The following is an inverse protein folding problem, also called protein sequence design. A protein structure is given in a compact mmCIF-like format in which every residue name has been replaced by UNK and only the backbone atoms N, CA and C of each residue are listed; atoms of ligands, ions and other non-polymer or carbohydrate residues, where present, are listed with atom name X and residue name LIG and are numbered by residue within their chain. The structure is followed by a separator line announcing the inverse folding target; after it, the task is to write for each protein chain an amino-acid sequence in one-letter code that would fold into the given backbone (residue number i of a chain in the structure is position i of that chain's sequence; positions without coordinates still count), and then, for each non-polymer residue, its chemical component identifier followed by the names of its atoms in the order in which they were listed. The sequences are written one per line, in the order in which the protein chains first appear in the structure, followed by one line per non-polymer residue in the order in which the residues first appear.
data_IF_559825440041
#
_entry.id   IF_559825440041
#
_cell.length_a   1.000
_cell.length_b   1.000
_cell.length_c   1.000
_cell.angle_alpha   90.00
_cell.angle_beta   90.00
_cell.angle_gamma   90.00
#
_symmetry.space_group_name_H-M   'P 1'
#
loop_
_entity.id
_entity.type
_entity.pdbx_description
1 polymer ?
#
# COMPACT_ATOMS: atom_id res chain seq x y z
N UNK A 1 38.14 0.46 -58.86
CA UNK A 1 37.65 0.65 -57.13
C UNK A 1 39.19 0.51 -56.47
N UNK A 2 39.00 1.61 -55.24
CA UNK A 2 40.18 1.50 -54.21
C UNK A 2 40.24 0.61 -53.47
N UNK A 3 41.63 -0.53 -53.26
CA UNK A 3 41.55 -1.38 -52.57
C UNK A 3 41.87 -0.67 -51.09
N UNK A 4 40.85 -0.66 -50.22
CA UNK A 4 40.99 -0.61 -48.75
C UNK A 4 42.37 -1.01 -48.08
N UNK A 5 42.81 -0.45 -47.18
CA UNK A 5 44.45 -1.09 -46.47
C UNK A 5 43.63 -1.88 -45.60
N UNK A 6 44.50 -3.62 -45.47
CA UNK A 6 44.25 -4.11 -44.65
C UNK A 6 43.54 -3.38 -42.95
N UNK A 7 44.35 -2.69 -42.66
CA UNK A 7 44.12 -1.84 -41.51
C UNK A 7 42.79 -1.00 -41.75
N UNK A 8 42.37 -0.37 -42.72
CA UNK A 8 41.07 0.19 -42.78
C UNK A 8 40.01 -0.68 -42.92
N UNK A 9 40.10 -2.27 -43.29
CA UNK A 9 38.96 -3.07 -43.04
C UNK A 9 39.13 -3.47 -41.82
N UNK A 10 40.14 -3.83 -41.08
CA UNK A 10 40.21 -3.99 -39.98
C UNK A 10 39.41 -2.94 -39.07
N UNK A 11 39.36 -1.37 -39.13
CA UNK A 11 39.14 -0.23 -38.40
C UNK A 11 37.67 -0.39 -38.70
N UNK A 12 37.11 -0.64 -39.69
CA UNK A 12 36.11 -0.40 -40.19
C UNK A 12 34.79 -1.75 -39.70
N UNK A 13 35.23 -2.89 -39.93
CA UNK A 13 34.93 -4.04 -39.07
C UNK A 13 34.99 -3.79 -37.48
N UNK A 14 35.27 -2.93 -36.90
CA UNK A 14 35.42 -3.18 -35.26
C UNK A 14 34.34 -1.89 -35.55
N UNK A 15 34.24 -1.04 -36.17
CA UNK A 15 33.48 0.27 -35.93
C UNK A 15 31.83 -0.51 -36.11
N UNK A 16 31.56 -0.81 -37.15
CA UNK A 16 30.15 -2.01 -37.70
C UNK A 16 30.31 -2.84 -36.42
N UNK A 17 30.82 -3.65 -36.03
CA UNK A 17 30.88 -4.48 -34.47
C UNK A 17 30.25 -3.63 -33.33
N UNK A 18 31.13 -2.40 -33.05
CA UNK A 18 30.39 -1.60 -32.23
C UNK A 18 28.99 -1.17 -31.78
N UNK A 19 28.89 -0.68 -33.55
CA UNK A 19 27.62 0.03 -33.90
C UNK A 19 26.52 -1.13 -33.82
N UNK A 20 26.68 -2.10 -34.50
CA UNK A 20 25.51 -3.52 -34.12
C UNK A 20 25.71 -3.86 -32.69
N UNK A 21 26.53 -3.88 -31.78
CA UNK A 21 26.35 -4.61 -30.38
C UNK A 21 25.76 -3.73 -29.79
N UNK A 22 25.53 -1.88 -29.81
CA UNK A 22 25.32 -1.12 -29.42
C UNK A 22 23.66 -0.95 -29.61
N UNK A 23 23.35 -1.20 -31.08
CA UNK A 23 21.72 -1.55 -31.50
C UNK A 23 21.43 -2.59 -30.70
N UNK A 24 22.25 -3.53 -30.59
CA UNK A 24 21.81 -4.85 -30.26
C UNK A 24 21.28 -4.32 -28.30
N UNK A 25 22.58 -4.21 -28.10
CA UNK A 25 22.17 -3.68 -26.60
C UNK A 25 21.26 -3.06 -25.97
N UNK A 26 21.11 -1.91 -26.75
CA UNK A 26 19.55 -0.78 -26.73
C UNK A 26 18.65 -1.20 -27.22
N UNK A 27 18.64 -2.12 -28.18
CA UNK A 27 17.27 -3.14 -28.61
C UNK A 27 16.62 -4.37 -26.92
N UNK A 28 17.68 -4.40 -26.63
CA UNK A 28 17.63 -5.97 -25.59
C UNK A 28 17.67 -5.65 -24.60
N UNK A 29 18.23 -4.21 -23.63
CA UNK A 29 18.32 -3.75 -21.78
C UNK A 29 16.72 -2.95 -22.15
N UNK A 30 15.68 -3.53 -21.31
CA UNK A 30 14.78 -2.94 -20.89
C UNK A 30 15.25 -1.61 -20.50
N UNK A 31 14.35 -0.49 -20.52
CA UNK A 31 14.70 0.97 -19.92
C UNK A 31 14.97 0.94 -18.68
N UNK A 32 15.58 1.61 -17.50
CA UNK A 32 14.96 1.55 -16.41
C UNK A 32 13.83 1.44 -15.61
N UNK A 33 13.08 2.42 -16.81
CA UNK A 33 11.43 2.50 -16.84
C UNK A 33 10.97 1.15 -17.06
N UNK A 34 11.29 0.41 -17.74
CA UNK A 34 10.62 -0.80 -18.19
C UNK A 34 10.72 -1.79 -17.02
N UNK A 35 12.18 -1.81 -16.23
CA UNK A 35 12.33 -2.56 -15.02
C UNK A 35 11.49 -2.30 -13.85
N UNK A 36 11.89 -0.60 -13.44
CA UNK A 36 10.73 -0.16 -12.43
C UNK A 36 9.03 -0.75 -12.52
N UNK A 37 8.49 -0.48 -13.91
CA UNK A 37 7.40 -0.96 -13.83
C UNK A 37 7.11 -2.80 -13.90
N UNK A 38 7.60 -3.23 -14.65
CA UNK A 38 7.83 -4.92 -14.19
C UNK A 38 7.82 -5.06 -12.97
N UNK A 39 8.56 -4.83 -12.19
CA UNK A 39 8.82 -5.20 -10.93
C UNK A 39 7.14 -4.73 -10.04
N UNK A 40 6.82 -3.20 -10.60
CA UNK A 40 5.59 -2.42 -9.96
C UNK A 40 4.35 -3.87 -10.16
N UNK A 41 4.18 -4.06 -11.30
CA UNK A 41 3.35 -5.46 -11.83
C UNK A 41 3.47 -6.09 -11.02
N UNK A 42 4.69 -6.99 -10.87
CA UNK A 42 4.23 -8.29 -9.88
C UNK A 42 4.48 -8.29 -8.63
N UNK A 43 4.38 -6.55 -8.43
CA UNK A 43 4.63 -6.54 -6.69
C UNK A 43 2.89 -6.05 -6.58
N UNK A 44 1.63 -5.60 -7.48
CA UNK A 44 0.61 -5.26 -7.95
C UNK A 44 -0.33 -6.87 -8.12
N UNK A 45 0.67 -7.51 -8.85
CA UNK A 45 -0.08 -8.80 -9.11
C UNK A 45 0.16 -9.89 -7.42
N UNK A 46 0.90 -9.62 -6.78
CA UNK A 46 1.01 -10.33 -5.41
C UNK A 46 0.06 -9.97 -4.65
N UNK A 47 -0.09 -8.38 -4.49
CA UNK A 47 -1.16 -7.64 -3.83
C UNK A 47 -2.34 -8.16 -4.18
N UNK A 48 -2.42 -8.40 -5.21
CA UNK A 48 -3.67 -8.95 -5.71
C UNK A 48 -4.09 -10.32 -5.00
N UNK A 49 -3.13 -11.21 -5.23
CA UNK A 49 -3.23 -12.65 -4.72
C UNK A 49 -3.99 -12.33 -3.70
N UNK A 50 -2.72 -11.44 -2.34
CA UNK A 50 -3.24 -11.63 -1.00
C UNK A 50 -4.21 -11.15 -0.74
N UNK A 51 -4.82 -10.13 -1.61
CA UNK A 51 -5.70 -9.71 -1.27
C UNK A 51 -7.28 -10.18 -1.39
N UNK A 52 -6.81 -11.54 -2.44
CA UNK A 52 -7.96 -12.73 -2.58
C UNK A 52 -8.13 -13.89 -1.83
N UNK A 53 -6.29 -13.79 -0.78
CA UNK A 53 -6.31 -14.99 0.42
C UNK A 53 -7.47 -14.03 1.38
N UNK A 54 -7.11 -12.86 1.82
CA UNK A 54 -7.80 -12.14 2.53
C UNK A 54 -9.27 -12.35 2.34
N UNK A 55 -10.03 -12.19 1.57
CA UNK A 55 -10.96 -12.46 0.72
C UNK A 55 -11.57 -13.94 1.33
N UNK A 56 -10.94 -14.82 1.46
CA UNK A 56 -11.16 -16.21 1.89
C UNK A 56 -11.61 -16.12 2.85
N UNK A 57 -10.39 -16.02 3.94
CA UNK A 57 -10.72 -15.97 5.07
C UNK A 57 -11.85 -14.93 5.64
N UNK A 58 -12.00 -13.51 5.17
CA UNK A 58 -12.99 -12.75 5.44
C UNK A 58 -14.63 -13.68 4.90
N UNK A 59 -14.79 -14.43 3.76
CA UNK A 59 -15.83 -15.62 3.88
C UNK A 59 -16.18 -16.62 5.07
N UNK A 60 -14.56 -16.71 5.29
CA UNK A 60 -14.51 -18.04 6.61
C UNK A 60 -14.98 -17.24 8.08
N UNK A 61 -15.30 -15.73 7.66
CA UNK A 61 -15.36 -15.11 9.25
C UNK A 61 -14.20 -15.29 10.00
N UNK A 62 -12.90 -15.66 9.26
CA UNK A 62 -11.81 -15.18 9.89
C UNK A 62 -10.97 -13.88 10.19
N UNK A 63 -11.49 -12.86 10.50
CA UNK A 63 -11.32 -11.38 10.59
C UNK A 63 -10.27 -11.17 10.68
N UNK A 64 -8.97 -12.32 11.66
CA UNK A 64 -7.86 -12.05 11.73
C UNK A 64 -6.90 -12.58 11.08
N UNK A 65 -6.87 -13.37 10.56
CA UNK A 65 -6.01 -14.03 9.30
C UNK A 65 -6.46 -13.32 8.29
N UNK A 66 -7.62 -12.49 8.12
CA UNK A 66 -7.96 -11.88 6.68
C UNK A 66 -7.38 -10.23 6.86
N UNK A 67 -7.31 -9.89 8.29
CA UNK A 67 -6.45 -8.34 8.40
C UNK A 67 -5.14 -8.59 8.21
N UNK A 68 -4.25 -9.67 8.53
CA UNK A 68 -3.03 -9.85 8.58
C UNK A 68 -2.97 -10.08 6.70
N UNK A 69 -3.61 -10.91 5.90
CA UNK A 69 -3.43 -10.61 4.51
C UNK A 69 -3.49 -9.29 3.91
N UNK A 70 -4.84 -8.63 4.15
CA UNK A 70 -4.72 -7.81 4.10
C UNK A 70 -3.80 -6.23 4.02
N UNK A 71 -3.30 -6.43 5.28
CA UNK A 71 -1.60 -5.55 5.52
C UNK A 71 -0.94 -6.31 4.61
N UNK A 72 -0.23 -7.46 4.41
CA UNK A 72 0.29 -8.04 3.55
C UNK A 72 0.49 -7.41 2.11
N UNK A 73 -0.71 -7.46 1.55
CA UNK A 73 -1.49 -6.91 0.27
C UNK A 73 -1.23 -5.33 -0.09
N UNK A 74 -1.08 -4.52 1.03
CA UNK A 74 -0.38 -3.20 1.23
C UNK A 74 1.23 -2.87 1.18
N UNK A 75 1.15 -3.95 1.92
CA UNK A 75 2.51 -3.81 1.74
C UNK A 75 3.62 -4.42 0.79
N UNK A 76 3.38 -5.21 0.04
CA UNK A 76 3.71 -5.79 -1.34
C UNK A 76 4.03 -4.71 -1.99
N UNK A 77 3.22 -3.45 -1.72
CA UNK A 77 3.38 -2.40 -2.87
C UNK A 77 3.90 -0.99 -2.13
N UNK A 78 5.13 -0.77 -1.61
CA UNK A 78 5.57 0.23 -0.42
C UNK A 78 5.41 1.38 -1.74
N UNK A 79 4.88 2.69 -1.07
CA UNK A 79 4.34 3.80 -0.71
C UNK A 79 5.65 4.69 -1.51
N UNK A 80 6.45 4.42 -0.93
CA UNK A 80 7.56 5.13 -1.58
C UNK A 80 8.43 5.24 -2.64
N UNK A 81 8.00 3.92 -3.15
CA UNK A 81 8.78 3.66 -4.53
C UNK A 81 8.35 4.15 -5.96
N UNK A 82 6.75 5.08 -5.78
CA UNK A 82 5.71 4.36 -6.98
C UNK A 82 5.04 5.74 -6.83
N UNK A 83 5.26 6.71 -6.23
CA UNK A 83 3.95 8.40 -5.62
C UNK A 83 3.69 8.40 -7.07
N UNK A 84 4.67 8.84 -7.78
CA UNK A 84 4.37 9.45 -9.42
C UNK A 84 3.73 8.54 -10.17
N UNK A 85 3.93 7.14 -10.05
CA UNK A 85 3.56 6.04 -11.51
C UNK A 85 2.11 5.50 -10.79
N UNK A 86 1.22 6.09 -9.88
CA UNK A 86 0.39 5.45 -9.50
C UNK A 86 -0.91 4.90 -10.39
N UNK A 87 -0.40 4.00 -11.40
CA UNK A 87 -1.35 2.67 -12.10
C UNK A 87 -2.98 2.70 -11.61
N UNK A 88 -3.60 2.83 -12.22
CA UNK A 88 -5.16 2.62 -12.00
C UNK A 88 -5.59 1.22 -11.14
N UNK A 89 -4.44 0.47 -11.22
CA UNK A 89 -4.55 -0.98 -10.87
C UNK A 89 -3.88 -0.67 -9.61
N UNK A 90 -3.24 -0.48 -8.89
CA UNK A 90 -2.74 0.13 -7.64
C UNK A 90 -3.69 1.08 -6.75
N UNK A 91 -4.46 2.18 -7.29
CA UNK A 91 -5.24 2.86 -6.86
C UNK A 91 -6.46 1.84 -6.29
N UNK A 92 -6.65 1.08 -7.34
CA UNK A 92 -8.05 0.10 -7.13
C UNK A 92 -7.67 -1.14 -6.20
N UNK A 93 -6.36 -1.58 -6.53
CA UNK A 93 -6.27 -2.23 -5.09
C UNK A 93 -6.16 -1.82 -3.94
N UNK A 94 -5.51 -0.44 -3.67
CA UNK A 94 -5.30 -0.02 -2.20
C UNK A 94 -6.60 0.33 -2.09
N UNK A 95 -7.28 0.87 -2.92
CA UNK A 95 -8.60 1.25 -2.52
C UNK A 95 -9.77 0.12 -1.46
N UNK A 96 -9.48 -0.92 -2.58
CA UNK A 96 -10.36 -2.35 -2.53
C UNK A 96 -9.40 -3.26 -1.03
N UNK A 97 -8.22 -3.09 -0.21
CA UNK A 97 -7.55 -3.55 0.23
C UNK A 97 -8.04 -2.43 2.08
N UNK A 98 -7.81 -1.46 2.01
CA UNK A 98 -8.23 -0.40 3.01
C UNK A 98 -9.79 -0.84 3.06
N UNK A 99 -10.98 -0.86 2.53
CA UNK A 99 -11.62 -1.20 2.49
C UNK A 99 -12.20 -2.08 3.52
N UNK A 100 -11.61 -3.25 2.91
CA UNK A 100 -11.89 -4.54 3.23
C UNK A 100 -11.09 -4.97 4.83
N UNK A 101 -10.02 -4.41 5.05
CA UNK A 101 -9.23 -3.85 6.40
C UNK A 101 -9.91 -3.44 7.41
N UNK A 102 -10.72 -2.27 6.95
CA UNK A 102 -11.24 -1.25 8.14
C UNK A 102 -12.77 -2.02 7.76
N UNK A 103 -13.25 -2.49 7.36
CA UNK A 103 -14.91 -3.62 7.64
C UNK A 103 -14.15 -4.63 8.18
N UNK A 104 -12.91 -5.55 8.69
CA UNK A 104 -12.55 -6.50 9.73
C UNK A 104 -12.09 -5.88 10.59
N UNK A 105 -11.41 -4.68 10.82
CA UNK A 105 -11.06 -4.44 12.06
C UNK A 105 -12.51 -3.89 13.07
N UNK A 106 -13.56 -3.26 12.42
CA UNK A 106 -14.60 -2.66 12.39
C UNK A 106 -15.57 -4.25 12.93
N UNK A 107 -14.95 -5.32 12.33
CA UNK A 107 -15.67 -6.48 12.85
C UNK A 107 -15.52 -7.21 14.42
N UNK A 108 -14.03 -7.14 14.36
CA UNK A 108 -13.43 -7.16 15.22
C UNK A 108 -13.39 -6.38 16.33
N UNK A 109 -14.29 -5.53 16.72
CA UNK A 109 -14.48 -4.41 17.55
C UNK A 109 -13.36 -3.69 17.69
N UNK A 110 -11.85 -3.67 16.80
CA UNK A 110 -11.29 -2.98 17.07
C UNK A 110 -11.64 -1.14 16.05
N UNK A 111 -12.29 -0.14 16.65
CA UNK A 111 -12.66 0.44 16.80
C UNK A 111 -11.72 1.69 16.24
N UNK A 112 -10.85 1.99 17.11
CA UNK A 112 -9.60 2.81 16.45
C UNK A 112 -8.72 2.66 15.55
N UNK A 113 -8.64 1.72 15.30
CA UNK A 113 -7.63 0.61 13.98
C UNK A 113 -8.50 1.27 12.55
N UNK A 114 -9.83 0.81 12.68
CA UNK A 114 -11.12 0.60 11.57
C UNK A 114 -11.01 2.42 11.30
N UNK A 115 -11.08 3.03 12.56
CA UNK A 115 -11.24 4.69 12.17
C UNK A 115 -9.99 5.21 11.72
N UNK A 116 -8.46 4.86 12.38
CA UNK A 116 -7.48 5.75 11.64
C UNK A 116 -7.27 4.91 10.19
N UNK A 117 -7.72 3.62 9.88
CA UNK A 117 -7.76 3.15 8.19
C UNK A 117 -8.36 3.54 7.62
N UNK A 118 -9.63 4.40 7.75
CA UNK A 118 -10.53 4.82 7.24
C UNK A 118 -10.51 6.41 6.92
N UNK A 119 -9.67 7.05 7.63
CA UNK A 119 -9.59 8.81 8.03
C UNK A 119 -8.08 8.66 7.00
N UNK A 120 -7.48 7.95 7.01
CA UNK A 120 -6.13 7.73 5.89
C UNK A 120 -6.51 7.69 4.88
N UNK A 121 -7.71 6.57 4.59
CA UNK A 121 -7.90 5.84 2.98
C UNK A 121 -8.91 7.16 2.53
N UNK A 122 -9.72 8.15 3.71
CA UNK A 122 -11.03 9.18 3.04
C UNK A 122 -9.58 10.35 2.59
N UNK A 123 -8.35 10.43 3.11
CA UNK A 123 -7.25 11.34 2.75
C UNK A 123 -7.55 10.89 1.06
N UNK A 124 -7.31 9.67 0.58
CA UNK A 124 -6.29 9.45 -0.86
C UNK A 124 -8.31 8.96 -1.70
N UNK A 125 -9.28 8.88 -0.54
CA UNK A 125 -10.21 8.12 -1.87
C UNK A 125 -11.40 9.63 -1.27
N UNK A 126 -11.20 11.06 -1.66
CA UNK A 126 -12.30 11.30 -0.40
C UNK A 126 -14.03 10.96 -1.05
N UNK A 127 -14.05 10.43 -1.97
CA UNK A 127 -15.62 10.56 -1.98
C UNK A 127 -16.06 9.25 -2.37
N UNK A 128 -15.19 8.20 -1.18
CA UNK A 128 -15.41 6.76 -0.94
C UNK A 128 -17.18 6.64 0.16
N UNK A 129 -17.88 5.71 -0.70
CA UNK A 129 -19.11 5.76 0.10
C UNK A 129 -18.81 4.16 1.69
N UNK A 130 -18.48 3.80 1.08
CA UNK A 130 -18.19 2.34 1.86
C UNK A 130 -16.63 3.20 3.36
N UNK A 131 -15.85 3.49 2.83
CA UNK A 131 -14.59 4.12 3.95
C UNK A 131 -15.56 5.09 4.78
N UNK A 132 -16.46 5.73 4.32
CA UNK A 132 -17.70 7.21 5.34
C UNK A 132 -18.38 6.00 5.96
N UNK A 133 -19.04 4.95 5.50
CA UNK A 133 -19.94 4.28 5.85
C UNK A 133 -19.51 3.07 7.32
N UNK A 134 -18.23 2.84 7.11
CA UNK A 134 -17.40 2.42 7.82
C UNK A 134 -16.84 3.11 8.98
N UNK A 135 -16.34 3.95 9.18
CA UNK A 135 -16.13 4.96 9.74
C UNK A 135 -16.90 5.38 10.44
N UNK A 136 -18.29 5.71 10.15
CA UNK A 136 -19.40 6.01 10.96
C UNK A 136 -20.22 5.06 11.56
N UNK A 137 -20.02 3.56 11.33
CA UNK A 137 -19.76 2.82 12.33
C UNK A 137 -19.16 2.70 13.13
N UNK A 138 -17.64 2.68 13.15
CA UNK A 138 -16.81 2.79 14.16
C UNK A 138 -17.04 3.72 15.07
N UNK A 139 -17.46 5.15 14.40
CA UNK A 139 -17.87 6.06 16.07
C UNK A 139 -19.01 6.11 16.48
N UNK A 140 -20.01 5.49 16.01
CA UNK A 140 -21.28 5.02 16.51
C UNK A 140 -21.02 3.77 17.33
N UNK A 141 -19.98 2.91 17.25
CA UNK A 141 -19.76 2.21 18.16
C UNK A 141 -19.29 2.23 19.62
N UNK A 142 -18.00 3.69 19.03
CA UNK A 142 -17.45 4.26 20.19
C UNK A 142 -18.27 5.03 20.90
N UNK A 143 -19.34 5.37 20.63
CA UNK A 143 -20.78 6.40 21.59
C UNK A 143 -20.34 7.57 20.76
N UNK A 144 -19.18 7.92 20.27
CA UNK A 144 -19.16 9.50 19.51
C UNK A 144 -20.07 9.33 18.33
N UNK A 145 -21.41 9.59 18.64
CA UNK A 145 -22.37 9.69 17.75
C UNK A 145 -22.54 11.26 17.32
N UNK A 146 -22.18 12.57 17.58
CA UNK A 146 -21.79 12.98 16.63
C UNK A 146 -20.91 12.98 15.18
N UNK A 147 -19.66 12.15 15.45
CA UNK A 147 -18.87 12.09 14.35
C UNK A 147 -19.40 10.78 13.49
N UNK A 148 -20.30 10.07 14.06
CA UNK A 148 -20.84 8.98 13.22
C UNK A 148 -21.90 9.72 12.34
N UNK A 149 -22.86 10.23 12.91
CA UNK A 149 -23.82 10.85 11.52
C UNK A 149 -23.37 11.75 10.65
N UNK A 150 -22.23 12.69 11.34
CA UNK A 150 -21.30 13.54 9.98
C UNK A 150 -20.55 12.65 9.39
N UNK A 151 -19.88 11.72 9.56
CA UNK A 151 -19.38 10.78 8.11
C UNK A 151 -20.79 9.95 7.43
N UNK A 152 -21.70 9.48 8.00
CA UNK A 152 -23.45 8.94 7.45
C UNK A 152 -23.83 9.52 6.83
N UNK A 153 -23.89 11.25 6.95
CA UNK A 153 -24.22 11.80 6.41
C UNK A 153 -23.80 12.67 5.13
N UNK A 154 -22.43 12.44 5.41
CA UNK A 154 -21.72 12.77 3.84
C UNK A 154 -21.72 11.27 3.29
N UNK A 155 -21.75 10.07 3.34
CA UNK A 155 -22.06 8.53 2.97
C UNK A 155 -23.85 9.39 1.98
N UNK A 156 -24.60 9.63 2.65
CA UNK A 156 -25.85 9.72 2.01
C UNK A 156 -25.87 10.68 1.06
N UNK A 157 -25.74 11.62 1.42
CA UNK A 157 -25.85 12.77 0.06
C UNK A 157 -24.54 12.02 -1.50
N UNK A 158 -23.85 11.16 -0.61
CA UNK A 158 -23.53 10.36 -1.89
C UNK A 158 -24.38 9.28 -2.61
N UNK A 159 -24.90 8.35 -1.84
CA UNK A 159 -25.82 7.31 -2.14
C UNK A 159 -27.15 7.58 -1.43
N UNK A 160 -27.99 8.64 -1.47
CA UNK A 160 -29.21 8.70 -1.10
C UNK A 160 -30.08 7.78 -1.04
N UNK A 161 -30.05 6.82 -1.99
CA UNK A 161 -30.75 5.77 -1.74
C UNK A 161 -30.42 4.67 -0.67
N UNK A 162 -29.15 3.99 -0.62
CA UNK A 162 -28.37 3.23 0.46
C UNK A 162 -29.64 3.22 1.75
N UNK A 163 -30.15 2.40 1.81
CA UNK A 163 -30.44 1.50 3.30
C UNK A 163 -30.14 1.75 4.39
N UNK A 164 -28.87 0.67 4.21
CA UNK A 164 -27.93 0.54 5.48
C UNK A 164 -27.71 1.85 6.09
N UNK A 165 -27.03 2.93 4.96
CA UNK A 165 -26.53 4.25 5.53
C UNK A 165 -28.11 5.09 6.45
N UNK A 166 -29.40 4.73 5.50
CA UNK A 166 -30.17 5.55 6.47
C UNK A 166 -30.61 4.70 7.51
N UNK A 167 -30.78 3.59 7.99
CA UNK A 167 -30.87 3.12 9.17
C UNK A 167 -29.47 2.87 9.73
N UNK A 168 -28.09 3.37 9.84
CA UNK A 168 -27.66 3.55 10.18
C UNK A 168 -27.78 5.19 11.16
N UNK A 169 -27.93 5.82 10.15
CA UNK A 169 -28.22 7.15 10.85
C UNK A 169 -29.39 7.27 11.57
N UNK A 170 -30.60 6.73 11.16
CA UNK A 170 -31.54 6.50 12.13
C UNK A 170 -31.32 5.51 13.25
N UNK A 171 -30.26 4.89 13.58
CA UNK A 171 -29.89 3.92 14.83
C UNK A 171 -29.19 5.04 15.80
N UNK A 172 -28.06 5.87 15.26
CA UNK A 172 -27.37 6.76 16.10
C UNK A 172 -28.05 7.88 16.27
N UNK A 173 -28.71 8.13 15.57
CA UNK A 173 -29.68 9.30 15.89
C UNK A 173 -30.52 9.25 17.36
N UNK A 174 -31.14 8.22 17.55
CA UNK A 174 -32.03 7.52 18.61
C UNK A 174 -31.11 7.09 19.67
N UNK A 175 -29.61 6.82 19.47
CA UNK A 175 -28.73 6.15 20.39
C UNK A 175 -28.02 7.96 21.31
N UNK A 176 -28.04 8.68 20.36
CA UNK A 176 -27.66 9.86 20.60
C UNK A 176 -28.28 10.86 21.39
N UNK A 177 -29.84 10.81 20.91
CA UNK A 177 -31.05 11.72 21.64
C UNK A 177 -31.12 10.71 23.46
N UNK A 178 -31.34 9.48 23.56
CA UNK A 178 -31.36 8.79 24.73
C UNK A 178 -29.75 9.25 25.38
N UNK A 179 -28.70 9.03 25.30
CA UNK A 179 -27.08 9.40 25.42
C UNK A 179 -27.52 11.11 26.36
N UNK A 180 -27.92 11.98 25.55
CA UNK A 180 -28.35 13.53 26.35
C UNK A 180 -29.98 13.03 27.04
N UNK A 181 -30.76 12.63 26.93
CA UNK A 181 -31.70 12.68 27.92
C UNK A 181 -31.01 11.97 29.47
N UNK A 182 -29.96 10.55 29.34
CA UNK A 182 -29.45 10.31 30.48
C UNK A 182 -28.16 11.20 30.93
N UNK A 183 -28.04 11.78 30.15
CA UNK A 183 -27.02 12.87 30.15
C UNK A 183 -27.36 14.43 31.55
N UNK A 184 -28.56 14.45 31.01
CA UNK A 184 -29.55 15.52 31.24
C UNK A 184 -29.87 15.55 32.87
N UNK A 185 -30.55 14.12 33.03
CA UNK A 185 -31.03 12.99 34.06
C UNK A 185 -30.01 12.91 35.19
N UNK A 186 -28.58 12.20 34.92
CA UNK A 186 -27.59 12.75 35.77
C UNK A 186 -26.90 13.85 36.55
N UNK A 187 -26.82 15.02 35.49
CA UNK A 187 -26.11 16.19 35.12
C UNK A 187 -26.78 17.91 35.63
N UNK A 188 -28.42 17.39 35.13
CA UNK A 188 -29.23 18.80 35.06
C UNK A 188 -29.47 18.70 36.30
N UNK A 189 -29.29 18.69 37.27
CA UNK A 189 -29.05 19.11 38.85
C UNK A 189 -28.15 20.18 38.75
N UNK A 190 -28.78 21.59 40.00
CA UNK A 190 -27.58 22.60 40.04
C UNK A 190 -26.41 22.39 39.85
N UNK A 191 -25.60 22.49 39.12
CA UNK A 191 -23.90 22.09 39.52
C UNK A 191 -24.20 23.05 40.28
N UNK A 192 -23.49 22.81 41.54
CA UNK A 192 -22.73 23.30 42.87
C UNK A 192 -21.60 24.02 42.42
N UNK A 193 -21.10 25.35 41.74
CA UNK A 193 -19.53 25.49 41.57
C UNK A 193 -19.00 25.14 42.55
N UNK A 194 -18.10 24.29 42.07
CA UNK A 194 -16.93 24.16 43.04
C UNK A 194 -16.38 25.58 43.88
N UNK A 195 -16.69 25.90 45.03
CA UNK A 195 -15.93 26.95 45.28
C UNK A 195 -14.37 26.60 45.32
N UNK A 196 -13.23 27.47 44.96
CA UNK A 196 -12.13 27.66 44.77
C UNK A 196 -11.51 26.72 46.07
N UNK A 197 -12.06 27.04 47.06
CA UNK A 197 -11.30 26.42 48.26
C UNK A 197 -11.46 24.95 48.40
N UNK A 198 -12.51 24.01 47.69
CA UNK A 198 -12.32 23.04 47.88
C UNK A 198 -10.79 21.93 47.30
N UNK A 199 -9.93 21.59 47.98
CA UNK A 199 -8.91 21.10 47.49
C UNK A 199 -9.07 20.10 46.07
N UNK A 200 -9.03 19.94 44.85
CA UNK A 200 -9.28 18.96 44.41
C UNK A 200 -8.73 18.06 44.73
N UNK A 201 -8.85 16.82 45.12
CA UNK A 201 -7.98 15.43 45.44
C UNK A 201 -7.38 15.28 44.52
N UNK A 202 -5.67 15.45 44.44
CA UNK A 202 -4.83 15.31 43.70
C UNK A 202 -4.93 14.00 43.16
N UNK A 203 -5.29 13.43 41.64
CA UNK A 203 -5.98 12.31 41.15
C UNK A 203 -4.46 12.02 40.68
N UNK A 204 -3.84 11.44 41.77
CA UNK A 204 -2.05 10.25 41.35
C UNK A 204 -2.40 10.00 40.01
N UNK A 205 -2.19 10.16 38.59
CA UNK A 205 -1.98 9.18 37.81
C UNK A 205 -1.35 8.07 38.19
N UNK A 206 -1.51 7.03 37.65
CA UNK A 206 -1.63 5.34 38.07
C UNK A 206 -0.01 5.56 37.53
N UNK A 207 1.47 5.05 38.48
CA UNK A 207 2.75 4.79 38.00
C UNK A 207 2.97 4.19 36.74
N UNK A 208 2.68 4.87 35.67
CA UNK A 208 3.10 3.94 34.47
C UNK A 208 4.77 3.81 33.94
N UNK A 209 4.77 2.57 34.78
CA UNK A 209 6.36 2.32 34.38
C UNK A 209 6.64 1.88 33.11
N UNK A 210 6.40 2.98 32.02
CA UNK A 210 7.12 3.08 30.55
C UNK A 210 8.67 2.60 30.51
N UNK A 211 8.52 1.51 30.30
CA UNK A 211 9.87 1.22 30.00
C UNK A 211 10.24 1.54 28.97
N UNK A 212 11.67 2.32 28.68
CA UNK A 212 12.50 2.98 27.26
C UNK A 212 12.14 1.97 26.09
N UNK A 213 11.12 2.06 25.18
CA UNK A 213 11.52 1.58 23.66
C UNK A 213 12.51 1.68 23.36
N UNK A 214 13.07 0.40 23.46
CA UNK A 214 14.68 0.58 22.27
C UNK A 214 14.85 1.25 20.99
N UNK A 215 15.53 1.32 20.60
CA UNK A 215 15.52 2.12 19.41
C UNK A 215 15.56 1.21 18.32
N UNK A 216 14.58 0.82 17.41
CA UNK A 216 15.00 0.13 16.48
C UNK A 216 15.94 -0.09 16.10
N UNK A 217 17.09 -1.01 16.39
CA UNK A 217 18.40 -1.69 15.40
C UNK A 217 18.36 -1.38 13.81
N UNK A 218 19.12 -0.43 13.40
CA UNK A 218 19.04 -0.20 12.25
C UNK A 218 19.85 -1.15 11.67
N UNK A 219 18.72 -2.23 10.58
CA UNK A 219 19.57 -3.70 9.91
C UNK A 219 20.38 -2.95 9.13
N UNK A 220 21.76 -3.48 8.93
CA UNK A 220 22.75 -3.05 7.89
C UNK A 220 22.08 -3.99 6.61
N UNK A 221 22.14 -3.25 5.13
CA UNK A 221 22.04 -3.73 4.25
C UNK A 221 22.66 -4.93 4.09
N UNK A 222 22.18 -6.13 3.90
CA UNK A 222 23.37 -7.46 3.48
C UNK A 222 24.08 -7.24 1.92
N UNK A 223 25.17 -6.71 1.96
CA UNK A 223 25.74 -6.77 0.61
C UNK A 223 26.23 -7.87 -0.06
N UNK A 224 25.40 -8.26 -1.39
CA UNK A 224 26.16 -9.21 -2.08
C UNK A 224 26.21 -10.68 -2.08
N UNK A 225 25.11 -11.59 -2.79
CA UNK A 225 25.97 -12.47 -3.99
C UNK A 225 24.91 -13.39 -4.79
N UNK A 226 25.15 -13.48 -5.94
CA UNK A 226 25.08 -14.57 -6.85
C UNK A 226 24.00 -14.98 -7.36
N UNK A 227 24.66 -15.55 -8.97
CA UNK A 227 24.01 -16.33 -9.60
C UNK A 227 22.72 -16.19 -10.37
N UNK A 228 22.70 -15.03 -11.58
CA UNK A 228 21.84 -16.08 -12.80
C UNK A 228 21.94 -15.09 -14.03
N UNK A 229 23.37 -15.19 -14.31
CA UNK A 229 24.46 -14.39 -15.75
C UNK A 229 24.87 -15.28 -16.46
N UNK A 230 24.42 -16.36 -17.07
CA UNK A 230 24.94 -17.46 -18.22
C UNK A 230 23.93 -17.12 -19.42
N UNK A 231 24.75 -15.72 -20.05
CA UNK A 231 24.35 -16.22 -21.63
C UNK A 231 25.72 -15.39 -22.25
N UNK A 232 26.91 -15.30 -21.65
CA UNK A 232 28.01 -14.97 -21.93
C UNK A 232 29.08 -15.47 -22.84
N UNK A 233 28.51 -17.05 -22.59
CA UNK A 233 29.43 -18.28 -22.95
C UNK A 233 29.39 -18.42 -24.29
N UNK A 234 27.77 -18.02 -24.72
CA UNK A 234 27.59 -18.51 -26.25
C UNK A 234 28.22 -17.33 -26.87
N UNK A 235 28.21 -16.53 -26.62
CA UNK A 235 28.69 -15.40 -27.73
C UNK A 235 30.07 -15.10 -27.96
N UNK A 236 30.87 -15.36 -27.18
CA UNK A 236 32.43 -16.23 -27.21
C UNK A 236 32.75 -17.29 -28.05
N UNK A 237 31.46 -17.87 -28.62
CA UNK A 237 31.51 -19.17 -29.25
C UNK A 237 31.69 -18.80 -31.04
N UNK A 238 30.88 -17.71 -31.13
CA UNK A 238 30.33 -17.18 -32.27
C UNK A 238 31.49 -16.29 -32.91
N UNK A 239 32.17 -15.71 -32.03
CA UNK A 239 33.26 -14.30 -32.34
C UNK A 239 34.96 -15.25 -32.79
N UNK A 240 34.76 -16.68 -32.21
CA UNK A 240 36.00 -17.73 -32.16
C UNK A 240 36.15 -18.44 -33.76
N UNK A 241 34.69 -18.43 -34.02
CA UNK A 241 34.14 -19.19 -35.33
C UNK A 241 34.08 -18.27 -36.54
N UNK A 242 34.28 -17.29 -35.88
CA UNK A 242 34.41 -16.50 -37.34
C UNK A 242 35.85 -15.65 -37.76
N UNK A 243 36.49 -15.53 -36.91
CA UNK A 243 37.66 -15.68 -36.64
C UNK A 243 38.76 -16.71 -37.01
N UNK A 244 38.30 -18.19 -37.06
CA UNK A 244 38.84 -19.26 -37.35
C UNK A 244 38.60 -19.77 -38.43
N UNK A 245 37.15 -19.21 -39.45
CA UNK A 245 37.11 -19.25 -40.91
C UNK A 245 37.83 -17.92 -41.87
N UNK A 246 38.17 -16.88 -41.01
CA UNK A 246 39.15 -15.81 -41.44
C UNK A 246 39.90 -16.44 -42.09
N UNK A 247 41.13 -17.06 -40.71
CA UNK A 247 42.41 -17.35 -40.89
C UNK A 247 42.60 -18.82 -41.41
N UNK A 248 41.60 -19.57 -42.09
CA UNK A 248 41.29 -21.01 -42.97
C UNK A 248 41.27 -20.71 -43.89
N UNK A 249 41.11 -19.19 -44.82
CA UNK A 249 40.87 -18.95 -45.67
C UNK A 249 42.35 -18.10 -46.69
N UNK A 250 43.15 -18.19 -45.55
CA UNK A 250 44.42 -17.24 -45.92
C UNK A 250 45.52 -18.05 -46.02
N UNK A 251 45.47 -19.60 -45.84
CA UNK A 251 46.62 -20.31 -45.86
C UNK A 251 46.43 -21.37 -46.85
N UNK A 252 45.61 -21.34 -47.56
CA UNK A 252 45.66 -22.03 -49.00
C UNK A 252 45.45 -20.94 -50.21
#
# INVERSE_FOLDING_TARGET
MESKSLDQVYKDFWVAWRESERVYYKLLRPTAEELILKDLMARINLGNQLKEDGNKFFRSQDFTSAIQKYIEAIEAVPRDLFENRLIDDYIKLKLTVITNLSMCFLKCKNYEAAVLQCTEGLKIFPKNIKLRYILGCAYGETGDYESALEALKDAKNLDPSNRDIIEKISLYAKAKKEYNIKMKEMFGGKLIPIVKNDLIPEIKSPDINIKPISEPKSKQIPQENNTNYIPYIALGAASLLGLGYYFLKKHK
#
